data_IF_796411136981
#
_entry.id   IF_796411136981
#
_cell.length_a   1.000
_cell.length_b   1.000
_cell.length_c   1.000
_cell.angle_alpha   90.00
_cell.angle_beta   90.00
_cell.angle_gamma   90.00
#
_symmetry.space_group_name_H-M   'P 1'
#
loop_
_entity.id
_entity.type
_entity.pdbx_description
1 polymer ?
#
# COMPACT_ATOMS: atom_id res chain seq x y z
N UNK A 1 -7.10 4.49 23.81
CA UNK A 1 -5.39 5.18 22.92
C UNK A 1 -6.12 6.40 22.10
N UNK A 2 -5.37 7.58 22.25
CA UNK A 2 -5.28 8.37 20.75
C UNK A 2 -4.29 7.83 20.20
N UNK A 3 -4.51 7.70 18.80
CA UNK A 3 -4.12 7.82 17.88
C UNK A 3 -4.01 8.62 16.62
N UNK A 4 -2.92 9.49 16.43
CA UNK A 4 -3.07 10.10 15.87
C UNK A 4 -1.93 9.90 14.03
N UNK A 5 -2.70 10.18 12.97
CA UNK A 5 -2.34 9.52 11.61
C UNK A 5 -1.83 10.92 10.86
N UNK A 6 -0.60 10.67 10.46
CA UNK A 6 -0.15 11.65 9.32
C UNK A 6 -0.04 11.14 7.64
N UNK A 7 -0.56 11.97 6.82
CA UNK A 7 -0.41 11.41 5.39
C UNK A 7 -0.75 12.75 4.96
N UNK A 8 -0.02 13.54 3.99
CA UNK A 8 -0.21 15.18 3.14
C UNK A 8 -1.19 14.58 2.70
N UNK A 9 -1.97 13.23 1.81
CA UNK A 9 -3.11 13.29 0.54
C UNK A 9 -4.02 12.68 1.66
N UNK A 10 -5.63 13.08 1.44
CA UNK A 10 -6.51 12.33 1.92
C UNK A 10 -7.92 12.74 1.16
N UNK A 11 -9.01 11.45 0.95
CA UNK A 11 -10.02 11.49 0.25
C UNK A 11 -10.51 13.50 0.30
N UNK A 12 -10.83 13.85 -0.88
CA UNK A 12 -11.57 13.47 -1.47
C UNK A 12 -9.95 13.30 -2.45
N UNK A 13 -9.32 13.35 -2.41
CA UNK A 13 -7.90 13.65 -3.06
C UNK A 13 -7.49 12.14 -3.93
N UNK A 14 -7.20 11.62 -4.97
CA UNK A 14 -7.11 10.59 -5.30
C UNK A 14 -6.35 9.71 -5.47
N UNK A 15 -5.69 9.27 -3.97
CA UNK A 15 -4.45 8.98 -3.06
C UNK A 15 -4.60 7.73 -2.65
N UNK A 16 -3.93 6.30 -3.11
CA UNK A 16 -4.44 5.11 -2.67
C UNK A 16 -3.72 4.76 -1.30
N UNK A 17 -2.76 5.78 -0.71
CA UNK A 17 -1.84 5.65 0.70
C UNK A 17 -2.98 7.09 1.66
N UNK A 18 -4.02 7.96 1.21
CA UNK A 18 -4.99 8.59 1.50
C UNK A 18 -6.17 7.86 1.78
N UNK A 19 -6.69 7.29 0.67
CA UNK A 19 -7.75 6.42 1.19
C UNK A 19 -7.58 5.64 1.97
N UNK A 20 -5.86 4.69 1.90
CA UNK A 20 -5.74 3.37 2.86
C UNK A 20 -5.90 4.35 4.60
N UNK A 21 -5.27 5.23 4.50
CA UNK A 21 -5.44 6.27 5.73
C UNK A 21 -6.93 6.32 6.41
N UNK A 22 -7.76 6.81 5.38
CA UNK A 22 -8.89 6.82 5.73
C UNK A 22 -9.34 6.09 6.39
N UNK A 23 -9.21 4.90 5.67
CA UNK A 23 -10.03 3.64 5.62
C UNK A 23 -9.68 2.77 7.03
N UNK A 24 -8.17 2.39 7.34
CA UNK A 24 -7.75 2.65 8.56
C UNK A 24 -8.32 3.26 9.83
N UNK A 25 -8.02 4.68 9.87
CA UNK A 25 -8.99 5.49 10.32
C UNK A 25 -10.29 5.44 11.46
N UNK A 26 -11.18 5.24 10.11
CA UNK A 26 -12.40 5.36 10.34
C UNK A 26 -12.51 3.29 11.03
N UNK A 27 -11.68 2.57 11.02
CA UNK A 27 -11.74 1.38 11.52
C UNK A 27 -11.30 1.20 12.70
N UNK A 28 -10.48 1.92 13.02
CA UNK A 28 -9.66 2.11 14.37
C UNK A 28 -10.61 2.90 15.29
N UNK A 29 -11.63 4.00 14.89
CA UNK A 29 -12.17 4.91 15.17
C UNK A 29 -13.47 4.55 16.32
N UNK A 30 -13.85 3.14 15.86
CA UNK A 30 -15.01 2.21 16.88
C UNK A 30 -14.29 1.92 17.95
N UNK A 31 -12.61 1.76 18.45
CA UNK A 31 -11.94 1.65 19.88
C UNK A 31 -11.23 2.32 20.03
N UNK A 32 -10.88 3.49 19.04
CA UNK A 32 -10.04 4.13 19.97
C UNK A 32 -10.09 6.10 19.48
N UNK A 33 -9.31 6.68 20.00
CA UNK A 33 -9.56 8.22 19.55
C UNK A 33 -8.84 8.48 18.53
N UNK A 34 -9.75 8.66 17.18
CA UNK A 34 -8.51 8.76 16.15
C UNK A 34 -8.45 10.37 15.11
N UNK A 35 -6.81 10.65 15.44
CA UNK A 35 -7.00 12.43 14.50
C UNK A 35 -6.18 11.42 13.55
N UNK A 36 -6.59 12.60 12.41
CA UNK A 36 -6.06 12.37 11.15
C UNK A 36 -5.59 13.89 10.76
N UNK A 37 -4.33 13.52 10.05
CA UNK A 37 -3.29 15.30 9.98
C UNK A 37 -3.12 14.88 8.21
N UNK A 38 -3.42 16.24 7.71
CA UNK A 38 -3.96 15.97 6.22
C UNK A 38 -3.58 17.42 5.42
N UNK A 39 -2.92 17.25 4.36
CA UNK A 39 -2.77 18.95 3.24
C UNK A 39 -4.17 19.21 2.72
N UNK A 40 -4.98 18.18 3.16
CA UNK A 40 -6.39 17.95 2.05
C UNK A 40 -7.51 18.31 3.33
N UNK A 41 -8.55 19.37 2.89
CA UNK A 41 -9.52 19.57 3.46
C UNK A 41 -11.08 18.31 3.13
N UNK A 42 -11.47 17.73 3.65
CA UNK A 42 -12.05 16.73 3.92
C UNK A 42 -13.28 17.62 3.56
N UNK A 43 -14.14 16.36 2.53
CA UNK A 43 -15.80 16.68 2.55
C UNK A 43 -16.18 16.79 3.50
N UNK A 44 -17.17 17.62 4.11
CA UNK A 44 -18.47 17.59 5.57
C UNK A 44 -19.23 16.67 5.16
N UNK A 45 -18.60 15.56 6.52
CA UNK A 45 -19.59 14.53 7.21
C UNK A 45 -19.23 13.55 6.53
N UNK A 46 -17.91 13.22 5.69
CA UNK A 46 -17.23 11.89 5.33
C UNK A 46 -17.18 10.70 5.96
N UNK A 47 -16.62 11.18 7.55
CA UNK A 47 -15.64 10.66 8.04
C UNK A 47 -16.49 10.39 9.49
N UNK A 48 -16.25 9.63 10.62
CA UNK A 48 -16.49 9.78 12.18
C UNK A 48 -15.21 10.25 12.41
N UNK A 49 -14.40 9.95 11.95
CA UNK A 49 -12.84 10.80 12.91
C UNK A 49 -12.78 11.83 12.69
N UNK A 50 -11.88 13.03 13.97
CA UNK A 50 -11.34 13.94 13.75
C UNK A 50 -10.48 14.12 12.40
N UNK A 51 -10.69 14.99 11.68
CA UNK A 51 -9.45 15.53 10.58
C UNK A 51 -8.95 16.84 10.81
N UNK A 52 -7.92 17.10 10.42
CA UNK A 52 -6.91 18.32 10.96
C UNK A 52 -6.25 18.19 9.94
N UNK A 53 -6.66 19.83 9.11
CA UNK A 53 -6.25 20.16 8.19
C UNK A 53 -4.99 21.12 7.94
N UNK A 54 -3.63 20.87 7.95
CA UNK A 54 -2.60 21.12 7.58
C UNK A 54 -2.10 22.28 6.20
N UNK A 55 -2.62 23.69 6.30
CA UNK A 55 -2.25 23.84 4.43
C UNK A 55 -0.76 24.24 4.27
N UNK A 56 -0.25 23.99 3.26
CA UNK A 56 1.08 23.63 2.64
C UNK A 56 1.80 22.35 3.50
N UNK A 57 1.06 21.49 3.53
CA UNK A 57 1.96 20.25 3.90
C UNK A 57 2.30 19.30 2.78
N UNK A 58 3.54 18.78 2.32
CA UNK A 58 4.66 18.73 2.84
C UNK A 58 5.86 19.76 3.39
N UNK A 59 5.53 21.09 3.11
CA UNK A 59 6.41 22.05 3.36
C UNK A 59 6.62 22.12 4.73
N UNK A 60 8.47 22.48 4.53
CA UNK A 60 8.65 23.22 6.04
C UNK A 60 7.96 23.94 7.53
N UNK A 61 7.59 24.71 7.33
CA UNK A 61 6.51 25.69 7.55
C UNK A 61 5.18 25.14 8.14
N UNK A 62 4.63 24.39 7.60
CA UNK A 62 3.45 23.87 7.61
C UNK A 62 3.92 22.32 8.79
N UNK A 63 4.41 21.77 8.71
CA UNK A 63 5.26 20.45 9.68
C UNK A 63 5.60 21.32 10.55
N UNK A 64 6.04 22.50 10.81
CA UNK A 64 6.65 22.97 12.17
C UNK A 64 5.15 23.92 12.97
N UNK A 65 4.77 23.93 12.30
CA UNK A 65 3.24 24.22 12.67
C UNK A 65 2.39 22.89 13.12
N UNK A 66 2.91 21.81 12.67
CA UNK A 66 2.17 21.05 13.02
C UNK A 66 2.66 19.65 13.80
N UNK A 67 4.15 19.97 14.11
CA UNK A 67 4.36 19.31 15.21
C UNK A 67 4.50 20.25 16.45
N UNK A 68 4.00 21.97 16.41
CA UNK A 68 3.59 22.21 17.85
C UNK A 68 1.97 22.14 18.03
N UNK A 69 1.39 21.77 17.04
CA UNK A 69 -0.07 21.42 17.67
C UNK A 69 -0.21 19.89 18.28
N UNK A 70 0.71 19.11 17.52
CA UNK A 70 0.80 17.85 17.97
C UNK A 70 1.41 17.72 19.49
N UNK A 71 2.96 18.29 19.85
CA UNK A 71 3.14 18.53 21.27
C UNK A 71 1.81 19.37 22.35
N UNK A 72 0.85 20.21 22.08
CA UNK A 72 -0.05 21.14 22.79
C UNK A 72 -0.97 19.79 23.44
N UNK A 73 -1.56 19.06 22.14
CA UNK A 73 -2.19 18.07 22.57
C UNK A 73 -1.52 16.67 22.09
N UNK A 74 -0.68 15.53 23.29
CA UNK A 74 -0.11 15.17 22.78
C UNK A 74 -0.66 13.60 22.73
N UNK A 75 -0.67 12.73 21.35
CA UNK A 75 -1.56 11.49 21.39
C UNK A 75 -0.22 10.44 22.06
N UNK A 76 -1.39 9.34 22.30
CA UNK A 76 -0.14 8.28 22.60
C UNK A 76 0.67 7.46 21.33
N UNK A 77 0.45 7.53 20.27
CA UNK A 77 0.56 7.24 19.01
C UNK A 77 0.53 8.07 17.88
N UNK A 78 1.72 8.34 17.16
CA UNK A 78 1.81 9.34 16.18
C UNK A 78 2.08 8.43 14.57
N UNK A 79 1.45 7.59 14.15
CA UNK A 79 1.29 7.46 12.80
C UNK A 79 1.86 7.75 11.84
N UNK A 80 2.85 7.54 11.48
CA UNK A 80 3.32 8.11 9.50
C UNK A 80 3.18 7.39 9.06
N UNK A 81 2.49 7.76 7.76
CA UNK A 81 2.31 6.53 6.47
C UNK A 81 3.25 6.98 5.28
N UNK A 82 4.07 6.14 5.24
CA UNK A 82 5.89 6.84 4.74
C UNK A 82 5.47 6.36 3.69
N UNK A 83 5.99 7.35 2.52
CA UNK A 83 6.06 7.05 1.33
C UNK A 83 7.44 8.75 0.43
N UNK A 84 8.34 8.04 0.48
CA UNK A 84 8.92 9.63 0.14
C UNK A 84 8.44 10.37 -0.69
N UNK A 85 7.71 10.32 -1.99
CA UNK A 85 7.16 11.12 -3.00
C UNK A 85 5.93 12.31 -2.80
N UNK A 86 5.66 11.53 -0.77
CA UNK A 86 4.55 12.16 -0.42
C UNK A 86 4.95 13.08 0.25
N UNK A 87 5.96 13.38 0.80
CA UNK A 87 6.33 14.69 2.08
C UNK A 87 7.75 15.13 1.20
N UNK A 88 7.98 15.20 -0.40
CA UNK A 88 8.72 15.75 -1.06
C UNK A 88 9.51 15.62 -2.20
N UNK A 89 10.08 16.91 -3.56
CA UNK A 89 10.32 16.37 -4.69
C UNK A 89 11.12 15.64 -4.79
N UNK A 90 11.15 14.79 -5.52
CA UNK A 90 12.21 13.81 -5.94
C UNK A 90 12.16 12.38 -5.23
N UNK A 91 11.12 12.32 -3.43
CA UNK A 91 11.77 11.98 -2.01
C UNK A 91 12.26 12.32 -1.11
N UNK A 92 13.21 13.75 -1.43
CA UNK A 92 13.40 14.46 -0.49
C UNK A 92 13.09 15.41 0.11
N UNK A 93 12.47 14.59 2.04
CA UNK A 93 12.11 14.97 2.78
C UNK A 93 13.08 15.24 4.57
N UNK A 94 13.75 16.40 3.81
CA UNK A 94 14.17 16.42 5.45
C UNK A 94 13.95 17.33 6.35
N UNK A 95 12.88 18.41 5.76
CA UNK A 95 11.40 19.01 6.62
C UNK A 95 10.57 17.73 7.82
N UNK A 96 10.56 16.36 7.33
CA UNK A 96 9.63 15.22 7.85
C UNK A 96 10.60 15.08 8.96
N UNK A 97 12.36 14.17 8.59
CA UNK A 97 13.02 14.52 9.68
C UNK A 97 13.48 15.02 10.77
N UNK A 98 13.54 16.29 10.47
CA UNK A 98 13.93 17.74 11.38
C UNK A 98 12.34 17.25 12.44
N UNK A 99 10.85 17.68 11.68
CA UNK A 99 9.89 17.62 12.49
C UNK A 99 9.80 16.51 13.53
N UNK A 100 10.22 15.60 13.07
CA UNK A 100 9.93 13.82 14.60
C UNK A 100 11.15 14.65 15.37
N UNK A 101 12.24 14.81 14.57
CA UNK A 101 13.35 14.57 15.85
C UNK A 101 12.59 15.84 16.90
N UNK A 102 12.01 16.89 16.80
CA UNK A 102 11.84 18.19 17.16
C UNK A 102 10.69 17.37 18.46
N UNK A 103 9.70 16.61 17.64
CA UNK A 103 8.54 16.14 18.00
C UNK A 103 9.46 15.58 19.29
N UNK A 104 10.23 14.20 19.38
CA UNK A 104 11.04 13.44 19.88
C UNK A 104 11.98 14.29 21.05
N UNK A 105 12.20 15.26 21.19
CA UNK A 105 13.13 16.13 21.91
C UNK A 105 11.98 17.24 22.91
N UNK A 106 10.74 17.71 21.84
CA UNK A 106 10.05 18.40 22.95
C UNK A 106 8.63 17.43 23.84
N UNK A 107 8.80 16.45 23.07
CA UNK A 107 7.11 15.59 23.74
C UNK A 107 8.21 14.18 23.96
N UNK A 108 8.70 13.91 24.50
CA UNK A 108 9.56 12.38 24.64
C UNK A 108 8.36 11.60 24.50
N UNK A 109 7.06 11.50 25.26
CA UNK A 109 6.19 10.90 25.94
C UNK A 109 5.27 10.08 24.45
N UNK A 110 5.51 10.67 23.10
CA UNK A 110 4.74 10.56 22.55
C UNK A 110 5.42 9.36 21.59
N UNK A 111 4.97 8.23 21.26
CA UNK A 111 5.66 7.12 20.41
C UNK A 111 4.93 7.42 19.07
N UNK A 112 6.13 6.85 18.31
CA UNK A 112 6.27 7.25 16.85
C UNK A 112 5.98 5.71 16.09
N UNK A 113 5.15 5.45 15.33
CA UNK A 113 5.49 4.26 14.38
C UNK A 113 5.22 4.95 13.08
N UNK A 114 5.81 4.24 11.71
CA UNK A 114 6.18 4.33 10.61
C UNK A 114 5.47 3.56 9.62
N UNK A 115 4.48 3.61 9.18
CA UNK A 115 3.60 2.57 7.96
C UNK A 115 4.71 2.95 6.63
N UNK A 116 5.50 1.80 6.25
CA UNK A 116 6.30 2.05 5.36
C UNK A 116 5.43 1.64 4.25
N UNK A 117 5.10 2.29 3.17
CA UNK A 117 4.45 2.02 1.90
C UNK A 117 5.81 1.57 0.45
N UNK A 118 6.14 2.39 0.70
CA UNK A 118 7.81 2.61 0.16
C UNK A 118 8.84 3.06 0.63
N UNK A 119 10.11 2.13 1.05
CA UNK A 119 11.56 3.26 1.77
C UNK A 119 11.98 3.68 0.92
N UNK A 120 12.34 3.30 -0.01
CA UNK A 120 13.43 4.05 -1.35
C UNK A 120 13.33 3.32 -2.23
N UNK A 121 13.06 4.46 -3.62
CA UNK A 121 13.28 3.70 -5.26
C UNK A 121 14.31 2.98 -5.13
N UNK A 122 14.16 1.79 -5.93
CA UNK A 122 15.22 0.78 -6.26
C UNK A 122 16.36 1.67 -7.31
N UNK A 123 17.38 0.86 -7.01
CA UNK A 123 18.76 1.98 -8.01
C UNK A 123 18.52 1.69 -9.60
N UNK A 124 17.11 1.10 -10.49
CA UNK A 124 16.92 0.61 -11.61
C UNK A 124 17.77 1.39 -12.72
N UNK A 125 18.42 2.55 -12.75
CA UNK A 125 18.47 3.42 -13.16
C UNK A 125 19.93 4.60 -12.41
N UNK A 126 20.93 4.69 -13.39
CA UNK A 126 21.76 6.19 -12.42
C UNK A 126 20.94 6.99 -11.94
N UNK A 127 19.82 7.30 -12.41
CA UNK A 127 18.98 8.58 -12.29
C UNK A 127 18.83 8.32 -10.97
N UNK A 128 18.34 7.17 -11.01
CA UNK A 128 16.97 6.67 -9.55
C UNK A 128 18.23 6.01 -8.19
N UNK A 129 19.46 5.73 -9.08
CA UNK A 129 20.50 5.36 -7.92
C UNK A 129 20.73 6.38 -7.36
N UNK A 130 21.08 7.73 -7.88
CA UNK A 130 21.28 8.79 -7.36
C UNK A 130 20.28 9.45 -5.85
N UNK A 131 19.21 9.28 -6.87
CA UNK A 131 17.73 9.42 -5.55
C UNK A 131 17.60 8.53 -4.92
N UNK A 132 18.41 7.15 -4.83
CA UNK A 132 17.92 6.24 -3.43
C UNK A 132 19.19 6.24 -2.64
N UNK A 133 20.50 7.17 -2.57
CA UNK A 133 21.10 7.79 -1.87
C UNK A 133 20.88 8.45 -0.28
N UNK A 134 20.16 9.64 -1.02
CA UNK A 134 19.93 10.49 -0.20
C UNK A 134 17.87 9.71 0.71
N UNK A 135 16.93 9.18 -0.30
CA UNK A 135 16.22 8.33 0.25
C UNK A 135 16.28 6.83 1.20
N UNK A 136 17.43 6.84 0.87
CA UNK A 136 17.85 5.59 2.23
C UNK A 136 18.73 5.98 3.28
N UNK A 137 19.19 6.98 3.24
CA UNK A 137 19.39 8.17 4.70
C UNK A 137 18.76 8.68 5.22
N UNK A 138 18.01 9.46 4.53
CA UNK A 138 16.63 9.95 5.12
C UNK A 138 15.13 8.65 5.56
N UNK A 139 15.44 7.61 5.16
CA UNK A 139 14.50 6.27 5.61
C UNK A 139 15.61 5.82 6.74
N UNK A 140 16.58 5.46 7.17
CA UNK A 140 16.90 5.51 8.21
C UNK A 140 16.96 6.36 9.17
N UNK A 141 16.86 7.50 9.16
CA UNK A 141 17.30 8.79 9.95
C UNK A 141 15.40 8.76 10.57
N UNK A 142 14.32 8.52 9.91
CA UNK A 142 12.70 8.26 10.39
C UNK A 142 12.73 6.94 10.93
N UNK A 143 13.59 5.83 10.68
CA UNK A 143 13.53 4.51 11.19
C UNK A 143 14.11 4.15 13.13
N UNK A 144 15.31 4.73 13.12
CA UNK A 144 15.75 5.35 14.10
C UNK A 144 15.01 6.75 15.29
N UNK A 145 14.40 7.14 14.67
CA UNK A 145 13.39 8.28 15.41
C UNK A 145 11.76 7.12 15.58
N UNK A 146 11.54 6.32 15.11
CA UNK A 146 10.71 5.84 15.59
C UNK A 146 10.86 4.38 16.64
N UNK A 147 9.69 4.16 17.42
CA UNK A 147 8.99 2.85 18.10
C UNK A 147 8.89 1.67 17.60
N UNK A 148 8.18 1.60 16.24
CA UNK A 148 7.74 0.80 15.73
C UNK A 148 8.15 1.04 14.40
N UNK A 149 8.25 -0.07 13.19
CA UNK A 149 8.65 -0.31 11.93
C UNK A 149 7.45 -1.35 11.55
N UNK A 150 6.45 -0.56 10.65
CA UNK A 150 5.04 -1.41 10.17
C UNK A 150 5.37 -1.05 8.61
N UNK A 151 5.72 -2.66 7.89
CA UNK A 151 5.97 -2.73 6.96
C UNK A 151 4.90 -3.30 6.14
N UNK A 152 4.76 -2.98 4.29
CA UNK A 152 3.16 -3.74 3.83
C UNK A 152 3.93 -4.44 3.30
N UNK A 153 5.16 -5.33 3.02
CA UNK A 153 5.43 -6.50 2.41
C UNK A 153 6.27 -7.43 3.64
N UNK A 154 6.08 -8.56 3.45
CA UNK A 154 7.22 -9.14 4.40
C UNK A 154 8.31 -8.95 4.18
N UNK A 155 9.01 -9.43 2.89
CA UNK A 155 10.48 -9.50 2.38
C UNK A 155 11.15 -8.03 3.11
N UNK A 156 10.29 -6.79 3.62
CA UNK A 156 10.96 -5.84 3.67
C UNK A 156 11.49 -5.82 5.39
N UNK A 157 10.54 -6.22 6.29
CA UNK A 157 10.78 -6.81 7.61
C UNK A 157 12.42 -7.58 7.52
N UNK A 158 12.46 -8.65 7.03
CA UNK A 158 13.71 -9.43 6.98
C UNK A 158 15.15 -8.75 6.48
N UNK A 159 14.80 -7.91 5.12
CA UNK A 159 15.66 -6.73 4.75
C UNK A 159 15.94 -5.91 5.19
N UNK A 160 15.28 -5.46 6.06
CA UNK A 160 15.59 -4.42 7.05
C UNK A 160 15.59 -3.90 8.61
N UNK A 161 15.58 -5.63 9.34
CA UNK A 161 15.56 -5.79 10.39
C UNK A 161 17.34 -5.50 11.10
N UNK A 162 18.32 -5.72 9.83
CA UNK A 162 19.73 -5.20 10.29
C UNK A 162 19.98 -3.91 10.82
N UNK A 163 19.02 -2.62 9.76
CA UNK A 163 18.93 -1.67 9.52
C UNK A 163 18.33 -0.79 11.27
N UNK A 164 17.65 -1.62 11.42
CA UNK A 164 17.04 -1.01 13.04
C UNK A 164 16.34 -2.32 14.14
N UNK A 165 18.13 -2.18 14.49
CA UNK A 165 17.84 -3.33 15.46
C UNK A 165 17.51 -3.27 16.73
N UNK A 166 17.32 -2.18 17.53
CA UNK A 166 16.50 -1.82 18.25
C UNK A 166 14.89 -1.28 18.03
N UNK A 167 14.47 -1.53 17.08
CA UNK A 167 13.37 -1.14 16.57
C UNK A 167 12.37 -2.25 15.97
N UNK A 168 11.45 -2.19 16.91
CA UNK A 168 10.49 -3.61 16.46
C UNK A 168 10.09 -3.19 14.90
N UNK A 169 9.58 -4.67 14.26
CA UNK A 169 9.80 -4.57 12.58
C UNK A 169 8.11 -5.74 12.68
N UNK A 170 7.46 -4.91 12.39
CA UNK A 170 6.14 -6.15 12.02
C UNK A 170 5.37 -5.63 10.35
N UNK A 171 5.40 -6.89 9.77
CA UNK A 171 4.61 -7.11 8.37
C UNK A 171 2.87 -6.93 8.66
N UNK A 172 2.20 -5.46 7.78
CA UNK A 172 0.77 -5.82 8.31
C UNK A 172 0.91 -5.23 6.64
N UNK A 173 -0.03 -5.75 6.38
CA UNK A 173 -0.68 -6.07 4.51
C UNK A 173 -1.81 -4.85 4.64
N UNK A 174 -1.59 -4.24 3.16
CA UNK A 174 -2.62 -3.06 3.17
C UNK A 174 -4.37 -3.74 2.45
N UNK A 175 -5.48 -3.00 2.69
CA UNK A 175 -6.34 -3.33 2.02
C UNK A 175 -7.28 -3.30 0.50
N UNK A 176 -8.08 -3.86 0.13
CA UNK A 176 -8.90 -3.09 -0.68
C UNK A 176 -9.17 -2.00 -0.48
N UNK A 177 -8.90 -0.58 -1.32
CA UNK A 177 -9.70 0.74 -1.01
C UNK A 177 -11.14 0.76 -1.87
N UNK A 178 -11.93 -0.74 -2.45
CA UNK A 178 -12.26 -0.04 -3.31
C UNK A 178 -13.60 -0.95 -2.78
N UNK A 179 -15.07 -0.37 -2.27
CA UNK A 179 -16.01 -1.39 -2.07
C UNK A 179 -16.38 -2.19 -2.99
N UNK A 180 -16.88 -3.61 -2.58
CA UNK A 180 -17.24 -4.79 -2.48
C UNK A 180 -19.30 -4.40 -2.74
N UNK A 181 -19.52 -3.90 -4.05
CA UNK A 181 -21.18 -4.00 -4.34
C UNK A 181 -21.60 -5.35 -5.19
N UNK A 182 -22.35 -6.11 -4.54
CA UNK A 182 -22.62 -7.58 -4.52
C UNK A 182 -23.64 -7.57 -6.33
N UNK A 183 -22.92 -7.75 -6.77
CA UNK A 183 -23.63 -7.90 -7.89
C UNK A 183 -23.37 -9.46 -9.01
N UNK A 184 -24.13 -9.98 -9.50
CA UNK A 184 -23.84 -10.69 -10.78
C UNK A 184 -23.63 -10.08 -11.85
N UNK A 185 -22.82 -11.16 -12.72
CA UNK A 185 -21.46 -10.74 -13.77
C UNK A 185 -22.64 -10.42 -14.65
N UNK A 186 -23.60 -10.87 -14.82
CA UNK A 186 -24.96 -10.76 -15.81
C UNK A 186 -25.67 -9.43 -15.65
N UNK A 187 -25.70 -8.89 -14.26
CA UNK A 187 -26.16 -7.57 -13.95
C UNK A 187 -24.69 -6.52 -13.53
N UNK A 188 -23.78 -6.96 -14.19
CA UNK A 188 -22.74 -5.79 -13.73
C UNK A 188 -22.33 -5.54 -14.97
N UNK A 189 -22.22 -6.56 -16.12
CA UNK A 189 -22.49 -6.16 -17.83
C UNK A 189 -23.25 -5.61 -18.29
N UNK A 190 -24.90 -6.26 -18.26
CA UNK A 190 -25.87 -4.48 -18.22
C UNK A 190 -25.60 -3.18 -17.55
N UNK A 191 -25.31 -3.14 -16.81
CA UNK A 191 -24.88 -1.82 -15.68
C UNK A 191 -24.06 -1.40 -16.58
N UNK A 192 -22.84 -1.55 -16.91
CA UNK A 192 -21.79 -1.08 -17.98
C UNK A 192 -21.55 -1.03 -18.57
N UNK A 193 -22.47 -1.55 -19.37
CA UNK A 193 -22.75 -1.65 -20.90
C UNK A 193 -21.73 -2.78 -21.92
N UNK A 194 -21.08 -3.95 -20.82
CA UNK A 194 -20.34 -4.58 -21.62
C UNK A 194 -21.08 -5.60 -22.20
N UNK A 195 -20.16 -6.29 -23.27
CA UNK A 195 -20.99 -7.43 -23.76
C UNK A 195 -21.17 -8.70 -22.73
N UNK A 196 -22.73 -8.89 -23.33
CA UNK A 196 -23.10 -10.69 -22.65
C UNK A 196 -22.04 -11.83 -22.23
N UNK A 197 -21.42 -12.24 -23.59
CA UNK A 197 -20.98 -13.31 -24.02
C UNK A 197 -19.71 -13.44 -24.32
N UNK A 198 -18.93 -12.00 -24.33
CA UNK A 198 -17.73 -11.65 -23.97
C UNK A 198 -16.51 -12.22 -22.95
N UNK A 199 -15.41 -13.03 -23.35
CA UNK A 199 -14.70 -13.53 -22.88
C UNK A 199 -13.76 -12.19 -22.25
N UNK A 200 -14.15 -11.37 -20.77
CA UNK A 200 -13.50 -10.37 -20.51
C UNK A 200 -12.15 -10.72 -19.61
N UNK A 201 -11.00 -10.41 -19.91
CA UNK A 201 -10.22 -10.03 -18.92
C UNK A 201 -9.77 -8.56 -18.30
N UNK A 202 -9.46 -8.62 -17.03
CA UNK A 202 -9.74 -7.15 -16.76
C UNK A 202 -8.15 -6.57 -15.78
N UNK A 203 -7.82 -5.47 -16.39
CA UNK A 203 -6.81 -4.42 -15.62
C UNK A 203 -7.61 -3.13 -14.81
N UNK A 204 -7.12 -3.72 -13.29
CA UNK A 204 -7.14 -1.99 -12.85
C UNK A 204 -6.03 -1.42 -12.02
N UNK A 205 -6.51 -0.01 -12.12
CA UNK A 205 -5.16 0.72 -11.30
C UNK A 205 -4.53 1.77 -12.53
N UNK A 206 -3.40 2.44 -12.11
CA UNK A 206 -3.02 3.64 -12.88
C UNK A 206 -2.33 3.18 -14.33
N UNK A 207 -2.02 2.01 -14.49
CA UNK A 207 -1.58 1.54 -15.89
C UNK A 207 0.28 1.56 -15.22
N UNK A 208 0.48 1.51 -14.17
CA UNK A 208 1.90 1.54 -13.89
C UNK A 208 2.95 0.60 -14.60
N UNK A 209 4.49 1.32 -14.94
CA UNK A 209 5.34 0.21 -15.39
C UNK A 209 5.57 -1.14 -14.74
N UNK A 210 5.03 -1.16 -13.53
CA UNK A 210 5.47 -2.30 -12.89
C UNK A 210 5.23 -3.33 -13.53
N UNK A 211 3.45 -3.19 -13.99
CA UNK A 211 3.17 -4.47 -14.83
C UNK A 211 3.64 -4.61 -16.00
N UNK A 212 3.69 -6.16 -16.86
CA UNK A 212 4.15 -7.10 -17.49
C UNK A 212 2.98 -6.98 -18.40
N UNK A 213 2.81 -6.06 -19.40
CA UNK A 213 2.11 -5.91 -20.30
C UNK A 213 2.89 -7.20 -21.80
N UNK A 214 3.96 -7.50 -21.48
CA UNK A 214 4.29 -8.40 -22.30
C UNK A 214 3.43 -9.92 -22.08
N UNK A 215 3.25 -10.72 -21.01
CA UNK A 215 2.87 -11.49 -20.27
C UNK A 215 1.11 -11.86 -21.20
N UNK A 216 0.35 -10.41 -20.89
CA UNK A 216 -0.91 -10.45 -21.16
C UNK A 216 -1.19 -10.33 -22.37
N UNK A 217 -0.73 -9.70 -23.31
CA UNK A 217 -0.58 -9.44 -24.98
C UNK A 217 -0.30 -10.76 -24.99
N UNK A 218 0.65 -11.56 -24.92
CA UNK A 218 0.63 -13.17 -25.45
C UNK A 218 -0.23 -14.33 -24.68
N UNK A 219 -0.72 -13.95 -23.46
CA UNK A 219 -1.69 -14.32 -23.89
C UNK A 219 -3.41 -14.18 -24.25
N UNK A 220 -3.41 -12.69 -24.47
CA UNK A 220 -4.43 -12.26 -25.10
C UNK A 220 -4.17 -13.18 -26.94
N UNK A 221 -2.88 -13.26 -27.26
CA UNK A 221 -2.64 -13.85 -28.62
C UNK A 221 -3.05 -14.87 -29.09
N UNK A 222 -2.89 -16.32 -27.90
CA UNK A 222 -2.77 -17.28 -27.54
C UNK A 222 -4.14 -17.77 -27.50
N UNK A 223 -5.14 -16.93 -27.05
CA UNK A 223 -6.29 -17.05 -26.77
C UNK A 223 -7.30 -16.72 -27.83
N UNK A 224 -6.87 -16.01 -28.69
CA UNK A 224 -6.97 -15.38 -30.24
C UNK A 224 -6.76 -16.62 -30.94
N UNK A 225 -5.60 -17.40 -31.07
CA UNK A 225 -4.88 -18.24 -31.76
C UNK A 225 -5.85 -19.86 -31.47
N UNK A 226 -6.29 -19.58 -30.48
CA UNK A 226 -7.49 -20.89 -29.56
C UNK A 226 -8.74 -20.45 -29.98
N UNK A 227 -8.95 -19.66 -31.07
CA UNK A 227 -10.66 -19.24 -31.61
C UNK A 227 -11.53 -18.69 -30.46
N UNK A 228 -10.57 -17.93 -29.41
CA UNK A 228 -11.88 -17.17 -28.16
C UNK A 228 -11.00 -15.56 -28.93
N UNK A 229 -13.03 -14.42 -28.60
CA UNK A 229 -12.43 -13.08 -29.00
C UNK A 229 -12.36 -12.45 -27.55
N UNK A 230 -11.45 -12.35 -27.02
CA UNK A 230 -11.34 -11.81 -25.87
C UNK A 230 -11.29 -10.48 -25.80
N UNK A 231 -12.02 -9.66 -24.84
CA UNK A 231 -11.94 -8.53 -24.34
C UNK A 231 -11.37 -7.81 -23.13
N UNK A 232 -10.25 -7.14 -23.57
CA UNK A 232 -9.58 -6.15 -22.09
C UNK A 232 -9.84 -5.24 -21.95
N UNK A 233 -10.49 -5.69 -20.61
CA UNK A 233 -11.28 -4.27 -19.58
C UNK A 233 -10.16 -3.84 -19.48
N UNK A 234 -9.67 -2.43 -18.99
CA UNK A 234 -8.86 -1.29 -18.85
C UNK A 234 -9.51 -0.49 -17.51
N UNK A 235 -9.62 -0.05 -16.45
CA UNK A 235 -9.74 0.41 -15.10
C UNK A 235 -9.23 1.07 -14.61
N UNK A 236 -8.96 2.50 -15.29
CA UNK A 236 -8.19 3.36 -15.09
C UNK A 236 -7.82 4.26 -15.78
N UNK A 237 -7.21 5.91 -15.06
CA UNK A 237 -6.37 6.61 -16.07
C UNK A 237 -5.37 6.15 -16.48
N UNK A 238 -5.02 6.61 -17.64
CA UNK A 238 -3.77 6.73 -18.67
C UNK A 238 -4.35 5.77 -19.86
N UNK A 239 -5.47 5.69 -20.33
CA UNK A 239 -5.41 4.85 -21.17
C UNK A 239 -4.89 5.24 -22.59
N UNK A 240 -4.25 5.92 -22.95
CA UNK A 240 -3.23 5.96 -24.45
C UNK A 240 -2.25 5.30 -23.71
N UNK A 241 -1.22 4.98 -22.77
CA UNK A 241 -0.33 4.38 -22.86
C UNK A 241 -0.75 2.84 -22.70
N UNK A 242 -1.78 2.48 -22.23
CA UNK A 242 -3.21 1.43 -22.33
C UNK A 242 -3.00 0.83 -23.87
N UNK A 243 -3.49 1.66 -24.65
CA UNK A 243 -3.65 1.55 -26.01
C UNK A 243 -2.16 1.49 -26.36
N UNK A 244 -1.18 2.53 -26.49
CA UNK A 244 -0.19 1.88 -27.04
C UNK A 244 0.77 0.88 -26.56
N UNK A 245 0.11 0.47 -25.90
CA UNK A 245 0.86 -1.32 -24.89
C UNK A 245 0.02 -2.35 -25.60
N UNK A 246 -0.95 -2.33 -26.02
CA UNK A 246 -2.03 -3.21 -26.79
C UNK A 246 -2.70 -2.62 -28.00
N UNK A 247 -2.01 -2.39 -29.23
CA UNK A 247 -2.13 -1.96 -30.72
C UNK A 247 -3.43 -2.66 -31.31
N UNK A 248 -3.22 -4.26 -31.23
CA UNK A 248 -3.76 -5.05 -32.04
C UNK A 248 -5.16 -5.75 -31.07
N UNK A 249 -5.87 -5.15 -29.81
CA UNK A 249 -5.92 -6.35 -28.71
C UNK A 249 -7.44 -5.07 -29.20
N UNK A 250 -8.60 -6.27 -28.47
CA UNK A 250 -9.80 -5.61 -28.71
C UNK A 250 -10.10 -5.30 -26.89
N UNK A 251 -10.02 -3.63 -26.91
CA UNK A 251 -9.53 -3.18 -25.82
C UNK A 251 -10.74 -2.28 -25.73
N UNK A 252 -11.49 -2.06 -24.41
CA UNK A 252 -12.30 -1.10 -23.40
C UNK A 252 -11.53 -0.55 -22.48
N UNK A 253 -11.54 0.76 -22.49
CA UNK A 253 -10.76 1.58 -21.52
C UNK A 253 -12.08 2.48 -20.93
N UNK A 254 -12.25 2.33 -20.00
CA UNK A 254 -13.11 2.97 -18.64
C UNK A 254 -12.62 4.42 -18.09
N UNK A 255 -11.63 4.75 -18.49
CA UNK A 255 -10.72 6.00 -17.81
C UNK A 255 -10.78 5.98 -16.28
N UNK A 256 -10.99 7.13 -15.37
CA UNK A 256 -11.04 7.11 -14.28
C UNK A 256 -12.55 6.74 -13.68
N UNK A 257 -13.02 6.10 -12.93
CA UNK A 257 -14.19 5.81 -12.21
C UNK A 257 -14.97 6.04 -10.73
N UNK A 258 -16.02 6.63 -10.53
CA UNK A 258 -15.82 6.51 -9.31
C UNK A 258 -16.24 5.24 -8.06
N UNK A 259 -15.70 5.18 -7.01
CA UNK A 259 -15.60 3.63 -6.36
C UNK A 259 -16.74 2.55 -6.63
N UNK A 260 -17.84 2.76 -6.92
CA UNK A 260 -18.79 2.50 -6.73
C UNK A 260 -18.84 1.68 -8.89
N UNK A 261 -18.34 2.67 -9.46
CA UNK A 261 -18.23 2.05 -11.25
C UNK A 261 -17.27 1.30 -10.93
N UNK A 262 -15.81 1.34 -10.31
CA UNK A 262 -15.18 0.18 -10.31
C UNK A 262 -15.62 -1.10 -10.04
N UNK A 263 -16.28 -1.14 -8.82
CA UNK A 263 -16.92 -1.97 -7.82
C UNK A 263 -17.50 -2.98 -9.23
N UNK A 264 -18.63 -2.45 -9.71
CA UNK A 264 -19.39 -2.47 -11.17
C UNK A 264 -18.30 -3.75 -12.43
N UNK A 265 -17.51 -2.54 -12.78
CA UNK A 265 -16.48 -3.25 -13.88
C UNK A 265 -15.88 -4.57 -13.07
N UNK A 266 -15.16 -4.39 -12.07
CA UNK A 266 -14.93 -5.69 -11.68
C UNK A 266 -15.86 -6.98 -11.73
N UNK A 267 -16.72 -6.97 -11.12
CA UNK A 267 -17.49 -7.80 -11.21
C UNK A 267 -17.98 -8.25 -12.63
N UNK A 268 -18.10 -7.48 -13.90
CA UNK A 268 -18.10 -7.91 -15.30
C UNK A 268 -17.28 -8.45 -15.56
N UNK A 269 -16.08 -9.60 -15.27
CA UNK A 269 -14.84 -9.78 -15.89
C UNK A 269 -14.98 -11.57 -15.45
N UNK A 270 -14.32 -11.94 -16.17
CA UNK A 270 -14.23 -13.40 -16.59
C UNK A 270 -12.51 -13.71 -15.63
N UNK A 271 -11.89 -13.11 -15.85
CA UNK A 271 -10.34 -13.13 -15.32
C UNK A 271 -9.88 -11.94 -14.90
N UNK A 272 -9.06 -11.87 -13.73
CA UNK A 272 -8.70 -10.06 -13.47
C UNK A 272 -7.15 -10.60 -13.62
N UNK A 273 -6.77 -9.95 -14.11
CA UNK A 273 -4.88 -9.79 -14.47
C UNK A 273 -4.40 -8.85 -13.95
N UNK A 274 -3.22 -10.15 -12.75
CA UNK A 274 -2.10 -8.78 -12.19
C UNK A 274 -0.99 -9.16 -11.92
N UNK A 275 -0.17 -9.31 -13.12
CA UNK A 275 1.12 -9.78 -13.54
C UNK A 275 1.85 -8.47 -13.51
N UNK A 276 3.03 -8.98 -12.40
CA UNK A 276 3.97 -7.36 -12.05
C UNK A 276 5.58 -7.95 -12.09
N UNK A 277 6.33 -6.69 -12.33
CA UNK A 277 7.70 -7.46 -12.92
C UNK A 277 8.63 -7.86 -11.43
N UNK A 278 8.44 -7.37 -10.63
CA UNK A 278 8.62 -7.87 -9.58
C UNK A 278 8.26 -8.76 -8.22
N UNK A 279 7.24 -9.51 -8.77
CA UNK A 279 6.17 -10.01 -8.20
C UNK A 279 5.20 -9.20 -7.26
N UNK A 280 4.02 -10.55 -7.48
CA UNK A 280 2.49 -9.92 -6.65
C UNK A 280 3.34 -9.86 -5.22
N UNK A 281 2.71 -8.36 -4.89
CA UNK A 281 2.63 -8.70 -2.90
C UNK A 281 1.65 -7.69 -1.93
N UNK A 282 1.64 -7.92 -0.98
CA UNK A 282 0.38 -8.11 0.01
C UNK A 282 0.26 -6.03 0.08
N UNK A 283 0.95 -5.51 -0.35
CA UNK A 283 0.85 -4.15 -0.73
C UNK A 283 0.49 -3.64 -2.00
N UNK A 284 -0.16 -4.33 -2.81
CA UNK A 284 -0.83 -3.82 -3.98
C UNK A 284 -2.27 -4.00 -3.80
N UNK A 285 -3.05 -2.87 -3.27
CA UNK A 285 -4.47 -2.52 -3.22
C UNK A 285 -5.25 -3.23 -4.60
N UNK A 286 -4.96 -3.17 -5.70
CA UNK A 286 -5.44 -3.32 -7.08
C UNK A 286 -5.50 -4.98 -7.17
N UNK A 287 -4.66 -5.76 -6.89
CA UNK A 287 -4.81 -7.18 -6.78
C UNK A 287 -5.64 -7.47 -5.33
N UNK A 288 -5.48 -7.20 -4.46
CA UNK A 288 -6.84 -7.30 -3.02
C UNK A 288 -7.99 -6.92 -3.60
N UNK A 289 -8.34 -6.07 -4.22
CA UNK A 289 -9.57 -5.64 -5.10
C UNK A 289 -10.39 -6.87 -6.40
N UNK A 290 -9.51 -7.40 -6.67
CA UNK A 290 -9.47 -8.45 -7.49
C UNK A 290 -10.11 -9.95 -6.48
N UNK A 291 -9.27 -9.85 -5.66
CA UNK A 291 -9.94 -11.52 -4.65
C UNK A 291 -10.99 -10.63 -3.49
N UNK A 292 -11.31 -10.09 -3.43
CA UNK A 292 -12.24 -8.97 -3.08
C UNK A 292 -13.60 -9.17 -3.44
N UNK A 293 -13.43 -9.19 -4.94
CA UNK A 293 -14.48 -9.16 -5.00
C UNK A 293 -14.72 -10.89 -6.26
N UNK A 294 -14.43 -11.25 -5.70
CA UNK A 294 -14.47 -12.88 -6.05
C UNK A 294 -14.23 -13.36 -7.22
N UNK A 295 -12.88 -12.62 -8.09
CA UNK A 295 -12.70 -12.77 -9.28
C UNK A 295 -11.30 -14.02 -9.46
N UNK A 296 -11.60 -15.10 -10.28
CA UNK A 296 -10.47 -15.72 -11.00
C UNK A 296 -9.19 -14.38 -11.23
N UNK A 297 -7.99 -14.61 -9.94
CA UNK A 297 -6.94 -13.71 -10.27
C UNK A 297 -5.56 -14.56 -10.81
N UNK A 298 -5.00 -13.94 -12.02
CA UNK A 298 -3.92 -13.96 -12.01
C UNK A 298 -2.70 -13.54 -12.34
N UNK A 299 -2.10 -13.65 -11.86
CA UNK A 299 -0.58 -13.00 -11.19
C UNK A 299 0.41 -13.34 -11.49
N UNK A 300 1.91 -12.82 -11.24
CA UNK A 300 3.30 -13.61 -11.09
C UNK A 300 4.13 -13.59 -9.66
N UNK A 301 4.83 -14.45 -9.30
CA UNK A 301 5.39 -14.38 -8.89
C UNK A 301 6.96 -13.64 -8.62
N UNK A 302 7.86 -13.16 -7.53
CA UNK A 302 8.95 -12.71 -7.70
C UNK A 302 9.79 -12.37 -6.96
N UNK A 303 11.14 -11.40 -6.25
CA UNK A 303 11.53 -11.09 -5.31
C UNK A 303 10.92 -10.32 -4.50
N UNK A 304 9.37 -9.99 -4.41
CA UNK A 304 9.03 -9.42 -3.44
C UNK A 304 7.55 -9.98 -2.75
N UNK A 305 7.64 -10.71 -3.48
CA UNK A 305 6.27 -11.92 -2.95
C UNK A 305 6.31 -12.65 -2.25
N UNK A 306 5.27 -12.22 -1.31
CA UNK A 306 5.27 -12.49 0.23
C UNK A 306 4.63 -13.90 0.27
N UNK A 307 5.62 -14.93 1.55
CA UNK A 307 5.32 -16.14 1.76
C UNK A 307 4.23 -16.49 2.17
N UNK A 308 3.09 -15.83 2.56
CA UNK A 308 1.39 -16.31 2.83
C UNK A 308 0.76 -16.12 1.11
N UNK A 309 1.27 -15.00 -0.20
CA UNK A 309 0.99 -15.27 -1.41
C UNK A 309 1.43 -16.32 -2.19
N UNK A 310 2.57 -16.98 -1.76
CA UNK A 310 3.13 -18.10 -2.25
C UNK A 310 2.21 -19.32 -1.70
N UNK A 311 2.12 -19.65 -0.73
CA UNK A 311 1.52 -20.32 0.15
C UNK A 311 0.05 -20.45 -0.74
N UNK A 312 -0.85 -19.08 -0.63
CA UNK A 312 -2.12 -19.50 -1.20
C UNK A 312 -2.36 -19.51 -2.97
N UNK A 313 -0.87 -19.51 -3.44
CA UNK A 313 -0.91 -19.93 -4.91
C UNK A 313 -1.42 -21.05 -5.23
N UNK A 314 -2.39 -21.58 -6.71
CA UNK A 314 -2.88 -22.22 -7.00
C UNK A 314 -4.20 -22.58 -6.22
N UNK A 315 -4.54 -22.01 -5.08
CA UNK A 315 -5.87 -22.47 -4.19
C UNK A 315 -6.70 -21.05 -4.19
N UNK A 316 -5.91 -19.84 -4.22
CA UNK A 316 -6.84 -18.74 -4.15
C UNK A 316 -6.73 -17.93 -5.36
N UNK A 317 -5.42 -17.81 -5.92
CA UNK A 317 -5.25 -17.53 -7.52
C UNK A 317 -4.40 -18.11 -8.09
N UNK A 318 -4.54 -18.14 -9.51
CA UNK A 318 -3.68 -18.87 -10.34
C UNK A 318 -2.09 -17.30 -9.98
N UNK A 319 -0.74 -18.12 -9.98
CA UNK A 319 0.37 -17.43 -10.03
C UNK A 319 1.69 -18.21 -10.82
N UNK A 320 2.29 -17.73 -11.94
CA UNK A 320 3.24 -17.81 -12.76
C UNK A 320 4.50 -17.22 -12.29
N UNK A 321 6.02 -17.94 -12.58
CA UNK A 321 7.12 -16.72 -12.52
C UNK A 321 7.14 -15.56 -13.21
N UNK A 322 7.19 -14.07 -13.16
CA UNK A 322 7.22 -12.97 -13.50
C UNK A 322 8.77 -13.17 -14.60
N UNK A 323 9.03 -14.63 -15.11
CA UNK A 323 10.16 -14.03 -16.35
C UNK A 323 9.93 -15.19 -17.26
N UNK A 324 8.50 -15.63 -16.79
CA UNK A 324 7.94 -17.35 -18.09
C UNK A 324 7.01 -16.79 -18.47
N UNK A 325 7.14 -15.58 -19.61
CA UNK A 325 5.29 -15.42 -20.28
C UNK A 325 4.72 -16.47 -21.34
N UNK A 326 5.16 -17.29 -21.80
CA UNK A 326 4.52 -18.43 -22.06
C UNK A 326 4.02 -19.04 -21.42
N UNK A 327 4.52 -19.48 -19.82
CA UNK A 327 3.78 -20.19 -19.00
C UNK A 327 2.69 -19.35 -18.17
N UNK A 328 2.93 -18.15 -18.62
CA UNK A 328 1.72 -17.10 -18.06
C UNK A 328 0.36 -17.41 -19.18
N UNK A 329 0.68 -17.41 -20.52
CA UNK A 329 -0.09 -17.68 -21.65
C UNK A 329 -0.33 -18.75 -21.42
N UNK A 330 -0.19 -19.86 -21.04
CA UNK A 330 -1.00 -21.62 -21.20
C UNK A 330 -1.64 -21.58 -19.69
N UNK A 331 -1.19 -20.73 -18.85
CA UNK A 331 -2.28 -20.87 -17.94
C UNK A 331 -2.91 -19.92 -17.73
N UNK A 332 -3.18 -18.76 -18.46
CA UNK A 332 -4.03 -18.22 -18.80
C UNK A 332 -5.19 -18.90 -19.94
N UNK A 333 -4.86 -19.36 -20.53
CA UNK A 333 -5.66 -20.41 -21.72
C UNK A 333 -6.65 -21.16 -20.87
N UNK A 334 -5.83 -22.11 -20.14
CA UNK A 334 -6.20 -23.08 -18.97
C UNK A 334 -7.41 -22.78 -18.05
N UNK A 335 -6.88 -21.52 -17.72
CA UNK A 335 -7.69 -20.61 -16.60
C UNK A 335 -9.40 -20.13 -17.37
N UNK A 336 -9.43 -19.58 -18.71
CA UNK A 336 -10.19 -19.60 -19.79
C UNK A 336 -10.87 -20.49 -19.38
N UNK A 337 -10.58 -21.67 -20.22
CA UNK A 337 -11.22 -23.18 -20.51
C UNK A 337 -11.68 -24.20 -19.88
N UNK A 338 -11.40 -23.60 -18.31
CA UNK A 338 -11.89 -24.42 -16.89
C UNK A 338 -12.60 -23.49 -16.76
N UNK A 339 -14.02 -23.06 -16.48
CA UNK A 339 -14.94 -22.51 -15.75
C UNK A 339 -15.13 -23.39 -14.23
N UNK A 340 -15.05 -24.46 -14.09
CA UNK A 340 -15.23 -24.61 -12.80
C UNK A 340 -13.81 -24.14 -12.05
N UNK A 341 -12.48 -24.36 -12.32
CA UNK A 341 -11.36 -23.80 -11.69
C UNK A 341 -11.72 -22.20 -11.55
N UNK A 342 -12.09 -21.57 -12.36
CA UNK A 342 -12.53 -19.98 -12.37
C UNK A 342 -13.38 -19.67 -11.16
N UNK A 343 -14.30 -20.43 -11.14
CA UNK A 343 -15.69 -20.10 -9.71
C UNK A 343 -14.49 -20.89 -8.78
N UNK A 344 -14.12 -21.93 -8.49
CA UNK A 344 -13.35 -22.52 -7.40
C UNK A 344 -12.36 -20.96 -6.99
N UNK A 345 -11.26 -21.09 -7.71
CA UNK A 345 -10.58 -19.73 -7.34
C UNK A 345 -11.20 -18.42 -6.96
N UNK A 346 -11.98 -18.19 -7.55
CA UNK A 346 -12.92 -16.77 -7.36
C UNK A 346 -13.83 -16.76 -5.74
N UNK A 347 -13.96 -18.10 -5.46
CA UNK A 347 -14.18 -18.42 -4.08
C UNK A 347 -13.25 -18.52 -2.69
N UNK A 348 -12.52 -19.24 -2.97
CA UNK A 348 -11.07 -19.00 -2.54
C UNK A 348 -10.54 -17.57 -2.24
N UNK A 349 -10.52 -17.25 -3.49
CA UNK A 349 -9.80 -15.83 -3.30
C UNK A 349 -10.32 -15.08 -2.45
N UNK A 350 -11.88 -14.69 -2.16
CA UNK A 350 -12.77 -14.18 -1.37
C UNK A 350 -12.31 -14.37 -0.10
N UNK A 351 -12.69 -15.47 0.17
CA UNK A 351 -12.05 -15.75 1.46
C UNK A 351 -11.42 -15.89 2.20
N UNK A 352 -10.06 -15.97 1.43
CA UNK A 352 -8.44 -15.40 1.30
C UNK A 352 -7.95 -14.21 1.85
N UNK A 353 -9.35 -13.12 1.29
CA UNK A 353 -9.12 -11.61 1.09
C UNK A 353 -9.71 -11.28 2.45
N UNK A 354 -10.77 -12.11 2.80
CA UNK A 354 -11.64 -11.90 4.00
C UNK A 354 -10.96 -12.38 5.45
N UNK A 355 -10.11 -13.34 5.13
CA UNK A 355 -9.37 -13.76 6.32
C UNK A 355 -7.79 -12.93 6.20
N UNK A 356 -7.37 -12.44 5.79
CA UNK A 356 -6.22 -11.58 5.75
C UNK A 356 -6.11 -10.43 5.25
N UNK A 357 -7.23 -9.49 4.58
CA UNK A 357 -6.83 -8.05 3.81
C UNK A 357 -8.32 -7.65 4.35
N UNK A 358 -9.33 -7.89 5.09
CA UNK A 358 -10.34 -7.28 5.36
C UNK A 358 -9.96 -5.79 6.75
N UNK A 359 -10.66 -4.70 6.33
CA UNK A 359 -9.74 -3.60 7.10
C UNK A 359 -9.96 -3.45 8.69
N UNK A 360 -10.82 -4.90 9.38
CA UNK A 360 -11.21 -5.14 10.84
C UNK A 360 -9.98 -6.05 10.91
N UNK A 361 -9.20 -7.05 10.21
CA UNK A 361 -8.07 -7.98 10.79
C UNK A 361 -6.87 -6.78 10.21
N UNK A 362 -6.40 -6.03 9.36
CA UNK A 362 -5.24 -5.04 9.41
C UNK A 362 -5.42 -4.18 10.48
N UNK A 363 -6.65 -3.73 11.11
CA UNK A 363 -6.80 -2.97 12.06
C UNK A 363 -6.33 -3.35 13.44
N UNK A 364 -7.20 -4.99 13.38
CA UNK A 364 -6.32 -6.04 14.71
C UNK A 364 -5.22 -5.93 15.20
N UNK A 365 -4.10 -5.79 13.64
CA UNK A 365 -2.93 -6.14 13.68
C UNK A 365 -2.09 -4.66 13.73
N UNK A 366 -2.72 -3.50 13.12
CA UNK A 366 -2.56 -2.31 14.27
C UNK A 366 -2.19 -2.31 15.41
N UNK A 367 -3.62 -2.57 16.39
CA UNK A 367 -4.01 -2.54 17.39
C UNK A 367 -2.27 -3.31 18.43
N UNK A 368 -2.30 -4.56 17.92
CA UNK A 368 -0.98 -5.45 18.23
C UNK A 368 -0.02 -4.78 17.93
N UNK A 369 0.34 -3.97 17.16
CA UNK A 369 1.49 -3.54 16.85
C UNK A 369 1.89 -2.42 17.73
N UNK A 370 0.75 -1.90 17.96
CA UNK A 370 0.65 -0.37 18.77
C UNK A 370 0.87 -1.14 20.45
N UNK A 371 0.33 -2.21 20.62
CA UNK A 371 0.45 -2.61 22.08
C UNK A 371 1.96 -2.91 22.68
N UNK A 372 2.81 -3.74 21.69
CA UNK A 372 3.69 -4.34 22.09
C UNK A 372 5.07 -3.30 21.92
N UNK A 373 5.07 -2.07 21.35
CA UNK A 373 6.23 -1.67 21.37
C UNK A 373 6.49 -0.96 22.85
N UNK A 374 7.61 -1.40 23.49
CA UNK A 374 8.04 -1.07 24.51
C UNK A 374 8.51 0.21 24.85
N UNK A 375 7.17 0.87 26.21
CA UNK A 375 7.90 2.05 26.80
C UNK A 375 9.13 2.30 26.74
N UNK A 376 10.05 3.10 25.75
CA UNK A 376 11.73 3.31 26.53
C UNK A 376 11.70 4.23 27.44
N UNK A 377 11.41 3.97 28.59
CA UNK A 377 12.01 5.11 29.61
C UNK A 377 12.96 5.83 28.88
N UNK A 378 13.12 7.06 29.17
CA UNK A 378 14.44 7.59 29.08
C UNK A 378 15.61 7.17 30.09
N UNK A 379 16.50 6.80 29.38
CA UNK A 379 17.61 6.35 30.45
C UNK A 379 18.41 7.95 31.45
N UNK A 380 18.51 7.90 32.65
CA UNK A 380 19.11 9.01 33.22
C UNK A 380 20.41 9.25 32.68
N UNK A 381 20.34 9.86 32.23
CA UNK A 381 22.30 10.17 31.68
C UNK A 381 22.98 10.59 33.40
N UNK A 382 23.54 9.20 33.56
CA UNK A 382 24.48 9.79 34.84
C UNK A 382 25.19 10.83 34.50
N UNK A 383 25.35 12.11 34.84
CA UNK A 383 26.28 13.19 34.85
C UNK A 383 27.31 12.38 36.13
N UNK A 384 28.56 11.84 35.43
CA UNK A 384 29.69 11.82 36.32
C UNK A 384 30.36 12.95 36.36
N UNK A 385 29.71 13.79 37.14
CA UNK A 385 30.50 15.03 37.54
C UNK A 385 31.72 14.56 38.81
N UNK A 386 33.28 14.06 37.94
CA UNK A 386 34.22 13.53 38.43
C UNK A 386 34.64 15.02 39.31
N UNK A 387 34.60 15.10 40.86
CA UNK A 387 35.46 16.37 41.16
C UNK A 387 36.69 15.76 41.76
N UNK A 388 37.42 16.75 41.20
CA UNK A 388 39.49 16.72 41.00
C UNK A 388 39.55 17.71 42.16
N UNK A 389 39.29 16.98 43.39
CA UNK A 389 40.57 17.33 44.94
C UNK A 389 41.83 17.52 44.84
N UNK A 390 42.74 18.60 44.50
CA UNK A 390 43.87 18.41 44.13
C UNK A 390 44.55 19.16 45.77
N UNK A 391 44.65 17.50 46.53
CA UNK A 391 45.72 17.74 47.35
C UNK A 391 47.06 18.46 47.26
N UNK A 392 47.74 19.30 47.58
CA UNK A 392 48.95 20.29 47.58
C UNK A 392 49.92 18.84 48.77
N UNK A 393 50.95 19.00 48.09
CA UNK A 393 52.04 18.11 49.60
C UNK A 393 52.73 19.28 49.56
N UNK A 394 52.86 19.72 51.17
CA UNK A 394 53.62 20.45 52.04
C UNK A 394 54.76 19.89 52.38
N UNK A 395 56.31 20.46 51.82
CA UNK A 395 57.74 20.58 52.59
C UNK A 395 58.28 19.79 51.67
#
# INVERSE_FOLDING_TARGET
>A
MRIDLLFPAYPPALNGIGDYTAHLANTLSGRHNIHVWTGQTPDPGASEVTVHTISGVPAAPALTTWATQICATPPDWLVVQYNPFAYGTRGYAPALVSTLRNIRTRCPGIRIALTVHEPFMPPDSLRLFVMSLWQRRQFKQLGRLSDHLIFTIAPWVDRFASWFPDTPCTHIPVGSNMPRIALTKANARARTGLPKDACILGLFGRGHPSRLFNHIRRGMQQLTHEGHNPLLLYIGPGADRIRAAFPNVRLHCTGALPAAGVSHHLSAMDVYLAPYHKGVSTRRGAFLAGLQHALPVMTTSGPQTDALLHDAAGSAFAMTPNDAPNVFADTLVKLVNTPAWQHQLGRSAQSFYLDHFQWPVIALQYERALAIAPMVSPSPSHRHVASFTRTRPTT
#
